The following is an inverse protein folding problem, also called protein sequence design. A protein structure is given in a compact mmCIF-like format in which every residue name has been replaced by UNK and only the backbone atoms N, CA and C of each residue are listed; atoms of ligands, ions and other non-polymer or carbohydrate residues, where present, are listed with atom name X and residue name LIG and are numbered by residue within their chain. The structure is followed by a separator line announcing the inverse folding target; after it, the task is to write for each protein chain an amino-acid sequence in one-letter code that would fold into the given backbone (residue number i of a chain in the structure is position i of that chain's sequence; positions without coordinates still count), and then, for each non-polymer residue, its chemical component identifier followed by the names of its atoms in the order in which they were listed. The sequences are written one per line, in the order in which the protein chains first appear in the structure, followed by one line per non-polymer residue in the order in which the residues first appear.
data_IF_820836524145
#
_entry.id   IF_820836524145
#
_cell.length_a   1.000
_cell.length_b   1.000
_cell.length_c   1.000
_cell.angle_alpha   90.00
_cell.angle_beta   90.00
_cell.angle_gamma   90.00
#
_symmetry.space_group_name_H-M   'P 1'
#
loop_
_entity.id
_entity.type
_entity.pdbx_description
1 polymer ?
#
# COMPACT_ATOMS: atom_id res chain seq x y z
N UNK A 1 24.60 68.56 5.91
CA UNK A 1 24.69 67.16 5.39
C UNK A 1 24.61 66.17 5.91
N UNK A 2 23.60 65.05 4.97
CA UNK A 2 23.14 64.32 5.93
C UNK A 2 24.12 62.76 5.93
N UNK A 3 23.57 61.94 6.96
CA UNK A 3 24.40 60.74 6.39
C UNK A 3 23.82 60.22 8.10
N UNK A 4 22.65 58.91 7.52
CA UNK A 4 22.68 58.12 7.39
C UNK A 4 22.49 57.22 9.10
N UNK A 5 21.72 56.56 9.61
CA UNK A 5 21.11 55.27 9.96
C UNK A 5 21.12 54.50 9.30
N UNK A 6 22.37 53.65 9.87
CA UNK A 6 22.18 52.30 8.86
C UNK A 6 21.53 50.91 10.42
N UNK A 7 20.25 50.69 9.90
CA UNK A 7 19.41 49.47 10.72
C UNK A 7 19.69 48.24 9.81
N UNK A 8 20.81 47.68 10.73
CA UNK A 8 20.91 45.71 10.17
C UNK A 8 20.02 45.30 10.50
N UNK A 9 19.23 44.90 9.63
CA UNK A 9 18.25 43.81 9.64
C UNK A 9 18.96 42.52 9.04
N UNK A 10 19.10 41.67 10.27
CA UNK A 10 19.48 40.48 10.14
C UNK A 10 18.36 39.28 9.79
N UNK A 11 18.15 39.10 8.56
CA UNK A 11 16.84 38.28 8.53
C UNK A 11 17.91 36.91 8.11
N UNK A 12 17.83 35.99 10.16
CA UNK A 12 17.91 34.66 10.14
C UNK A 12 17.15 33.51 9.08
N UNK A 13 17.62 33.68 8.11
CA UNK A 13 16.26 32.64 7.38
C UNK A 13 17.04 31.25 8.01
N UNK A 14 15.75 30.55 9.05
CA UNK A 14 16.46 28.94 9.63
C UNK A 14 15.00 28.92 8.33
N UNK A 15 16.15 28.08 7.80
CA UNK A 15 15.34 26.47 6.63
C UNK A 15 15.60 25.36 7.65
N UNK A 16 14.38 25.84 8.60
CA UNK A 16 14.32 24.36 8.92
C UNK A 16 13.88 22.81 7.90
N UNK A 17 14.80 22.41 7.89
CA UNK A 17 14.98 21.40 7.17
C UNK A 17 13.93 20.47 7.68
N UNK A 18 12.59 20.18 7.34
CA UNK A 18 11.71 19.22 7.86
C UNK A 18 11.92 18.60 7.02
N UNK A 19 12.70 17.04 7.39
CA UNK A 19 12.32 15.98 6.68
C UNK A 19 11.10 15.52 6.60
N UNK A 20 10.59 15.83 5.64
CA UNK A 20 9.09 15.25 5.15
C UNK A 20 9.62 13.40 5.18
N UNK A 21 9.83 13.50 6.53
CA UNK A 21 9.69 11.93 6.89
C UNK A 21 8.39 11.54 6.43
N UNK A 22 8.40 10.57 5.11
CA UNK A 22 7.04 10.10 4.53
C UNK A 22 6.28 9.68 6.11
N UNK A 23 5.20 9.52 5.82
CA UNK A 23 4.78 7.99 6.57
C UNK A 23 4.88 6.89 6.15
N UNK A 24 5.67 5.90 7.92
CA UNK A 24 6.51 4.77 7.20
C UNK A 24 5.18 3.93 7.42
N UNK A 25 5.42 3.34 6.08
CA UNK A 25 4.25 2.01 6.32
C UNK A 25 5.15 0.65 6.85
N UNK A 26 4.16 -0.19 7.32
CA UNK A 26 4.64 -1.69 7.47
C UNK A 26 3.85 -2.61 6.70
N UNK A 27 4.52 -3.36 6.29
CA UNK A 27 4.30 -4.62 6.14
C UNK A 27 3.94 -5.58 7.21
N UNK A 28 2.74 -6.49 7.07
CA UNK A 28 2.35 -7.29 8.20
C UNK A 28 1.86 -8.58 8.13
N UNK A 29 2.70 -9.16 8.37
CA UNK A 29 1.96 -11.34 8.10
C UNK A 29 0.63 -11.40 8.56
N UNK A 30 -0.13 -12.24 8.09
CA UNK A 30 -1.10 -13.02 8.61
C UNK A 30 -1.53 -14.15 9.72
N UNK A 31 -0.20 -14.81 9.59
CA UNK A 31 0.37 -15.61 10.53
C UNK A 31 0.85 -15.37 11.50
N UNK A 32 1.12 -16.08 12.92
CA UNK A 32 1.93 -16.27 13.71
C UNK A 32 2.97 -16.79 13.41
N UNK A 33 4.44 -16.76 14.35
CA UNK A 33 5.79 -17.42 14.02
C UNK A 33 5.52 -19.23 13.99
N UNK A 34 4.51 -19.63 14.49
CA UNK A 34 3.77 -20.95 14.55
C UNK A 34 3.09 -21.60 13.18
N UNK A 35 2.50 -20.66 12.65
CA UNK A 35 2.12 -20.92 11.10
C UNK A 35 0.18 -20.78 11.17
N UNK A 36 -0.13 -20.69 12.76
CA UNK A 36 -1.01 -20.24 12.91
C UNK A 36 -2.03 -19.18 12.48
N UNK A 37 -2.90 -18.62 11.98
CA UNK A 37 -3.65 -17.48 11.72
C UNK A 37 -4.02 -16.22 12.47
N UNK A 38 -3.64 -15.02 12.70
CA UNK A 38 -3.88 -14.35 13.68
C UNK A 38 -5.45 -14.02 14.10
N UNK A 39 -5.04 -13.70 15.06
CA UNK A 39 -6.88 -13.62 16.09
C UNK A 39 -6.45 -11.87 15.85
N UNK A 40 -7.42 -11.56 16.44
CA UNK A 40 -8.39 -9.66 16.89
C UNK A 40 -7.52 -9.59 17.88
N UNK A 41 -6.82 -10.27 18.75
CA UNK A 41 -5.87 -9.74 19.46
C UNK A 41 -4.77 -9.58 19.43
N UNK A 42 -4.24 -10.90 18.27
CA UNK A 42 -2.41 -10.50 17.83
C UNK A 42 -2.32 -9.65 17.17
N UNK A 43 -3.72 -9.28 16.15
CA UNK A 43 -3.41 -8.03 15.42
C UNK A 43 -3.01 -6.24 16.43
N UNK A 44 -4.21 -6.63 17.68
CA UNK A 44 -4.33 -5.94 18.51
C UNK A 44 -2.45 -5.24 18.91
N UNK A 45 -2.04 -6.53 19.57
CA UNK A 45 -0.72 -6.98 19.84
C UNK A 45 -0.01 -6.18 18.87
N UNK A 46 -0.02 -6.49 17.56
CA UNK A 46 1.05 -5.97 16.89
C UNK A 46 0.85 -4.37 16.68
N UNK A 47 -0.39 -3.94 16.39
CA UNK A 47 -0.59 -2.28 16.63
C UNK A 47 -0.70 -1.30 17.73
N UNK A 48 -0.96 -2.32 19.04
CA UNK A 48 0.13 -1.55 19.67
C UNK A 48 1.68 -1.19 19.89
N UNK A 49 1.88 -2.18 19.47
CA UNK A 49 3.86 -2.21 18.89
C UNK A 49 3.90 -1.10 18.12
N UNK A 50 3.09 -1.10 16.88
CA UNK A 50 3.73 -0.43 15.84
C UNK A 50 2.90 0.94 15.75
N UNK A 51 1.63 1.00 16.06
CA UNK A 51 1.31 2.47 16.08
C UNK A 51 1.75 3.89 15.93
N UNK A 52 2.73 3.91 17.12
CA UNK A 52 3.62 5.04 17.68
C UNK A 52 4.44 5.39 15.91
N UNK A 53 4.57 3.98 15.50
CA UNK A 53 5.63 4.35 14.33
C UNK A 53 4.78 4.88 12.68
N UNK A 54 3.84 3.93 12.77
CA UNK A 54 2.91 3.76 11.52
C UNK A 54 1.46 4.40 11.80
N UNK A 55 0.87 5.17 10.99
CA UNK A 55 -0.16 4.88 10.43
C UNK A 55 -0.90 4.15 9.41
N UNK A 56 -0.39 3.15 8.80
CA UNK A 56 -0.71 2.66 7.88
C UNK A 56 0.29 1.27 7.60
N UNK A 57 -0.97 0.33 7.62
CA UNK A 57 -0.23 -1.20 7.42
C UNK A 57 -0.76 -1.87 5.58
N UNK A 58 0.12 -2.75 5.15
CA UNK A 58 -0.24 -3.16 4.49
C UNK A 58 0.05 -5.05 4.63
N UNK A 59 -1.42 -5.79 3.98
CA UNK A 59 -1.81 -6.72 4.05
C UNK A 59 -1.33 -7.44 2.68
N UNK A 60 -1.17 -8.25 2.54
CA UNK A 60 -1.27 -9.21 1.23
C UNK A 60 -2.36 -9.99 0.71
N UNK A 61 -3.22 -10.36 0.89
CA UNK A 61 -4.08 -10.49 1.09
C UNK A 61 -5.39 -10.10 1.51
N UNK A 62 -7.05 -10.06 1.35
CA UNK A 62 -8.47 -10.16 1.94
C UNK A 62 -8.75 -11.27 2.29
N UNK A 63 -8.34 -12.48 1.91
CA UNK A 63 -9.26 -13.64 2.28
C UNK A 63 -8.28 -14.12 3.23
N UNK A 64 -7.12 -14.56 2.75
CA UNK A 64 -6.16 -15.64 3.52
C UNK A 64 -6.51 -15.38 5.00
N UNK A 65 -6.36 -16.32 5.90
CA UNK A 65 -6.25 -15.96 7.56
C UNK A 65 -7.69 -15.64 7.71
N UNK A 66 -8.94 -15.33 7.03
CA UNK A 66 -9.87 -14.23 7.36
C UNK A 66 -9.41 -13.02 7.73
N UNK A 67 -8.41 -12.09 6.59
CA UNK A 67 -7.40 -10.86 7.04
C UNK A 67 -8.73 -10.00 6.89
N UNK A 68 -9.25 -9.53 5.86
CA UNK A 68 -10.06 -8.62 5.99
C UNK A 68 -11.15 -8.58 7.23
N UNK A 69 -11.71 -9.95 7.02
CA UNK A 69 -13.08 -9.93 7.97
C UNK A 69 -12.37 -9.35 9.82
N UNK A 70 -10.98 -10.23 10.00
CA UNK A 70 -10.08 -9.62 11.14
C UNK A 70 -9.90 -8.66 10.94
N UNK A 71 -8.50 -8.34 10.79
CA UNK A 71 -7.71 -7.20 10.78
C UNK A 71 -8.39 -5.55 10.12
N UNK A 72 -8.97 -6.02 9.39
CA UNK A 72 -10.21 -4.57 8.71
C UNK A 72 -11.00 -3.97 10.01
N UNK A 73 -11.86 -4.30 10.96
CA UNK A 73 -12.46 -3.64 11.97
C UNK A 73 -10.82 -3.39 13.23
N UNK A 74 -10.28 -4.30 13.18
CA UNK A 74 -9.27 -3.70 14.77
C UNK A 74 -8.08 -2.51 14.03
N UNK A 75 -8.01 -2.55 12.81
CA UNK A 75 -7.16 -1.83 12.55
C UNK A 75 -8.07 -0.09 12.08
N UNK A 76 -8.89 -0.30 11.80
CA UNK A 76 -10.27 0.87 11.79
C UNK A 76 -10.12 1.33 12.99
N UNK A 77 -10.34 0.94 14.40
CA UNK A 77 -10.36 0.83 15.36
C UNK A 77 -9.08 2.06 16.54
N UNK A 78 -8.45 1.24 15.97
CA UNK A 78 -6.48 1.69 16.12
C UNK A 78 -6.42 3.50 15.09
N UNK A 79 -7.21 3.15 14.20
CA UNK A 79 -7.15 4.58 13.24
C UNK A 79 -6.21 4.36 12.00
N UNK A 80 -5.55 3.02 11.87
CA UNK A 80 -4.60 2.14 11.13
C UNK A 80 -5.43 2.30 9.61
N UNK A 81 -4.93 3.06 8.55
CA UNK A 81 -5.18 2.73 7.18
C UNK A 81 -4.61 1.31 6.94
N UNK A 82 -5.04 0.84 5.73
CA UNK A 82 -5.23 -0.60 5.31
C UNK A 82 -4.30 -0.53 3.84
N UNK A 83 -3.60 -0.48 3.05
CA UNK A 83 -2.70 -1.28 1.72
C UNK A 83 -3.39 -2.53 1.62
N UNK A 84 -4.24 -3.43 0.95
CA UNK A 84 -5.17 -4.26 1.13
C UNK A 84 -4.56 -4.92 -0.03
N UNK A 85 -3.69 -6.29 -0.30
CA UNK A 85 -3.49 -7.17 -1.22
C UNK A 85 -4.34 -7.72 -1.22
N UNK A 86 -4.68 -8.01 -2.69
CA UNK A 86 -5.27 -9.15 -3.71
C UNK A 86 -4.55 -10.16 -4.51
N UNK A 87 -4.71 -11.14 -3.85
CA UNK A 87 -3.96 -12.95 -4.78
C UNK A 87 -4.59 -12.56 -6.63
N UNK A 88 -4.28 -12.37 -7.27
CA UNK A 88 -3.99 -12.33 -8.82
C UNK A 88 -4.33 -14.15 -9.41
N UNK A 89 -3.87 -14.86 -8.59
CA UNK A 89 -4.20 -16.02 -9.20
C UNK A 89 -4.24 -16.85 -7.85
N UNK A 90 -5.21 -17.97 -8.47
CA UNK A 90 -5.51 -18.95 -7.21
C UNK A 90 -6.65 -19.11 -6.44
N UNK A 91 -6.57 -17.71 -5.44
CA UNK A 91 -7.53 -17.76 -4.79
C UNK A 91 -8.44 -16.13 -5.08
N UNK A 92 -8.40 -15.84 -6.28
CA UNK A 92 -8.97 -14.35 -6.90
C UNK A 92 -10.21 -14.47 -6.30
N UNK A 93 -11.14 -15.58 -7.07
CA UNK A 93 -12.96 -15.35 -6.56
C UNK A 93 -12.93 -15.54 -4.80
N UNK A 94 -12.04 -16.04 -3.98
CA UNK A 94 -12.22 -15.75 -2.37
C UNK A 94 -11.65 -14.54 -1.99
N UNK A 95 -10.98 -13.96 -2.59
CA UNK A 95 -10.28 -12.40 -2.19
C UNK A 95 -11.46 -11.80 -2.55
N UNK A 96 -12.34 -11.59 -3.89
CA UNK A 96 -13.58 -10.61 -4.39
C UNK A 96 -14.56 -11.15 -3.19
N UNK A 97 -14.70 -12.25 -2.97
CA UNK A 97 -16.10 -12.66 -1.83
C UNK A 97 -15.34 -11.70 -0.66
N UNK A 98 -14.25 -11.94 -0.05
CA UNK A 98 -13.98 -11.28 1.13
C UNK A 98 -14.47 -9.52 1.08
N UNK A 99 -13.90 -9.34 -0.24
CA UNK A 99 -14.06 -7.48 -0.92
C UNK A 99 -15.73 -7.43 -0.14
N UNK A 100 -16.25 -8.10 -0.65
CA UNK A 100 -17.87 -8.00 -0.65
C UNK A 100 -19.01 -8.01 0.35
N UNK A 101 -18.00 -9.18 1.39
CA UNK A 101 -18.48 -9.75 2.17
C UNK A 101 -18.03 -8.51 3.67
N UNK A 102 -17.06 -7.90 3.97
CA UNK A 102 -16.55 -7.49 4.61
C UNK A 102 -16.19 -6.03 4.56
N UNK A 103 -16.05 -5.35 3.27
CA UNK A 103 -16.25 -3.53 3.24
C UNK A 103 -17.21 -3.01 3.27
N UNK A 104 -18.59 -3.97 3.24
CA UNK A 104 -19.58 -2.97 3.90
C UNK A 104 -19.81 -2.89 5.62
N UNK A 105 -18.46 -3.13 6.27
CA UNK A 105 -18.46 -3.17 7.51
C UNK A 105 -17.34 -2.47 7.85
N UNK A 106 -16.92 -1.70 6.90
CA UNK A 106 -15.75 -0.80 7.65
C UNK A 106 -16.27 0.52 6.79
N UNK A 107 -15.02 1.68 6.82
CA UNK A 107 -15.37 2.70 6.87
C UNK A 107 -14.45 3.16 5.44
N UNK A 108 -14.59 3.08 3.84
CA UNK A 108 -13.81 3.77 3.43
C UNK A 108 -12.48 4.00 3.09
N UNK A 109 -12.52 5.28 4.09
CA UNK A 109 -11.46 5.60 5.13
C UNK A 109 -10.33 4.73 5.61
N UNK A 110 -10.65 3.74 5.93
CA UNK A 110 -9.79 2.63 6.58
C UNK A 110 -9.08 2.02 5.06
N UNK A 111 -9.28 2.00 4.04
CA UNK A 111 -8.87 1.70 2.98
C UNK A 111 -7.88 2.37 1.36
N UNK A 112 -6.75 2.41 2.16
CA UNK A 112 -5.75 3.89 1.23
C UNK A 112 -5.38 2.96 -0.19
N UNK A 113 -5.41 1.61 -0.19
CA UNK A 113 -5.43 1.29 -1.53
C UNK A 113 -5.19 -0.27 -1.57
N UNK A 114 -5.80 -0.86 -2.92
CA UNK A 114 -5.97 -1.94 -2.87
C UNK A 114 -5.29 -2.82 -4.09
N UNK A 115 -4.03 -3.33 -3.57
CA UNK A 115 -2.84 -3.93 -4.51
C UNK A 115 -3.79 -5.20 -5.58
N UNK A 116 -3.89 -5.38 -6.54
CA UNK A 116 -4.03 -6.69 -7.01
C UNK A 116 -2.51 -7.16 -7.61
N UNK A 117 -2.67 -8.32 -7.16
CA UNK A 117 -1.13 -9.12 -7.38
C UNK A 117 0.29 -8.53 -6.71
N UNK A 118 1.09 -9.12 -6.29
CA UNK A 118 1.98 -8.70 -5.90
C UNK A 118 3.33 -9.56 -6.21
N UNK A 119 4.21 -9.42 -7.13
CA UNK A 119 4.91 -9.45 -7.98
C UNK A 119 4.64 -11.14 -9.02
N UNK A 120 2.99 -10.67 -9.53
CA UNK A 120 2.40 -11.90 -10.33
C UNK A 120 2.85 -11.86 -11.32
N UNK A 121 3.35 -10.89 -12.00
CA UNK A 121 4.18 -10.44 -13.39
C UNK A 121 6.04 -10.56 -13.37
N UNK A 122 6.57 -10.67 -12.36
CA UNK A 122 7.66 -10.76 -12.45
C UNK A 122 7.20 -12.87 -12.07
N UNK A 123 6.97 -13.07 -11.41
CA UNK A 123 6.64 -14.72 -11.05
C UNK A 123 6.26 -15.40 -12.64
N UNK A 124 5.73 -14.25 -13.49
CA UNK A 124 5.07 -14.91 -14.59
C UNK A 124 3.71 -16.01 -14.06
N UNK A 125 3.09 -15.65 -13.12
CA UNK A 125 2.25 -16.42 -12.74
C UNK A 125 0.60 -15.78 -13.74
N UNK A 126 0.30 -14.66 -14.13
CA UNK A 126 -0.07 -14.26 -14.70
C UNK A 126 -0.15 -13.01 -15.94
N UNK A 127 -0.55 -13.07 -17.22
CA UNK A 127 -0.17 -12.34 -18.42
C UNK A 127 -0.44 -11.29 -17.89
N UNK A 128 0.20 -9.83 -18.43
CA UNK A 128 -0.64 -8.34 -18.16
C UNK A 128 -1.63 -8.03 -18.61
N UNK A 129 -2.33 -8.40 -19.79
CA UNK A 129 -3.61 -8.24 -20.16
C UNK A 129 -4.68 -8.95 -18.86
N UNK A 130 -4.38 -9.99 -18.58
CA UNK A 130 -5.02 -10.31 -17.64
C UNK A 130 -5.14 -9.92 -15.87
N UNK A 131 -4.18 -9.78 -15.91
CA UNK A 131 -3.62 -9.08 -14.69
C UNK A 131 -4.23 -7.47 -14.82
N UNK A 132 -4.29 -6.64 -15.75
CA UNK A 132 -5.06 -5.36 -16.30
C UNK A 132 -6.45 -5.58 -16.20
N UNK A 133 -7.30 -6.86 -16.56
CA UNK A 133 -8.07 -6.77 -16.66
C UNK A 133 -8.70 -7.72 -14.96
N UNK A 134 -8.28 -8.06 -14.80
CA UNK A 134 -8.50 -8.02 -12.83
C UNK A 134 -8.31 -7.00 -12.23
N UNK A 135 -7.49 -6.11 -12.27
CA UNK A 135 -7.52 -4.50 -11.81
C UNK A 135 -8.76 -3.87 -12.09
N UNK A 136 -9.21 -4.02 -13.52
CA UNK A 136 -10.49 -3.17 -13.60
C UNK A 136 -11.53 -3.71 -13.46
N UNK A 137 -11.82 -4.88 -13.12
CA UNK A 137 -13.00 -6.22 -12.81
C UNK A 137 -13.23 -5.72 -10.73
N UNK A 138 -11.78 -5.31 -10.17
CA UNK A 138 -11.21 -4.66 -8.90
C UNK A 138 -11.96 -3.34 -8.42
N UNK A 139 -11.51 -2.59 -9.40
CA UNK A 139 -12.12 -1.09 -9.80
C UNK A 139 -13.58 -0.71 -9.73
N UNK A 140 -14.49 -2.19 -10.65
CA UNK A 140 -15.90 -2.12 -10.98
C UNK A 140 -16.17 -2.90 -9.60
N UNK A 141 -15.87 -3.94 -9.12
CA UNK A 141 -16.79 -4.67 -8.25
C UNK A 141 -16.75 -3.53 -7.16
N UNK A 142 -15.45 -2.97 -6.56
CA UNK A 142 -16.05 -1.98 -5.04
C UNK A 142 -16.54 -0.71 -5.40
N UNK A 143 -16.49 -0.08 -6.25
CA UNK A 143 -17.54 1.08 -6.92
C UNK A 143 -18.87 0.87 -6.22
N UNK A 144 -19.71 -0.71 -6.67
CA UNK A 144 -20.65 -1.04 -6.32
C UNK A 144 -20.78 -1.18 -4.50
N UNK A 145 -19.95 -1.32 -3.91
CA UNK A 145 -20.32 -1.55 -2.37
C UNK A 145 -20.17 0.10 -1.63
N UNK A 146 -20.88 0.16 -0.90
CA UNK A 146 -21.15 1.18 0.07
C UNK A 146 -20.40 0.22 1.41
N UNK A 147 -20.08 1.45 2.65
CA UNK A 147 -19.18 1.71 3.55
C UNK A 147 -20.05 1.63 4.65
N UNK A 148 -19.72 1.56 5.97
CA UNK A 148 -20.26 1.33 7.12
C UNK A 148 -21.19 2.62 7.22
N UNK A 149 -21.01 3.64 6.37
CA UNK A 149 -22.02 5.09 6.31
C UNK A 149 -22.56 5.21 5.37
N UNK A 150 -22.89 4.30 4.53
CA UNK A 150 -23.35 4.52 3.21
C UNK A 150 -22.70 5.10 1.96
N UNK A 151 -20.81 5.38 2.35
CA UNK A 151 -20.26 5.62 1.20
C UNK A 151 -20.05 4.75 0.20
N UNK A 152 -20.03 5.11 -0.85
CA UNK A 152 -19.26 3.99 -2.10
C UNK A 152 -17.65 4.16 -1.87
N UNK A 153 -17.26 3.05 -2.20
CA UNK A 153 -15.93 2.77 -2.11
C UNK A 153 -15.67 2.96 -3.22
N UNK A 154 -16.11 3.57 -4.49
CA UNK A 154 -15.57 4.67 -5.98
C UNK A 154 -14.81 4.71 -5.61
N UNK A 155 -13.60 5.49 -6.94
CA UNK A 155 -12.47 6.00 -6.27
C UNK A 155 -11.69 6.17 -5.52
N UNK A 156 -11.81 5.15 -4.82
CA UNK A 156 -10.36 4.07 -4.09
C UNK A 156 -9.55 3.76 -4.90
N UNK A 157 -7.88 3.95 -4.65
CA UNK A 157 -7.05 3.63 -5.44
C UNK A 157 -7.17 2.08 -5.71
N UNK A 158 -6.92 1.83 -7.06
CA UNK A 158 -6.91 0.30 -7.06
C UNK A 158 -5.56 0.63 -8.21
N UNK A 159 -4.86 -0.83 -7.98
CA UNK A 159 -3.71 -0.73 -8.70
C UNK A 159 -2.64 -2.28 -8.49
N UNK A 160 -1.46 -2.11 -8.80
CA UNK A 160 -0.41 -3.49 -8.68
C UNK A 160 0.21 -3.25 -7.76
N UNK A 161 1.11 -4.54 -7.36
CA UNK A 161 2.51 -4.41 -6.25
C UNK A 161 3.16 -5.26 -7.45
N UNK A 162 4.44 -4.63 -7.91
CA UNK A 162 5.24 -5.58 -8.65
C UNK A 162 6.88 -5.25 -8.47
N UNK A 163 7.34 -6.08 -8.74
CA UNK A 163 9.14 -5.73 -9.34
C UNK A 163 9.21 -4.52 -10.17
N UNK A 164 10.12 -3.92 -9.33
CA UNK A 164 10.71 -2.40 -9.91
C UNK A 164 10.92 -2.66 -11.68
N UNK A 165 11.74 -3.79 -11.92
CA UNK A 165 11.93 -3.63 -12.94
C UNK A 165 10.94 -4.39 -14.04
N UNK A 166 9.77 -5.09 -13.26
CA UNK A 166 8.64 -5.80 -14.53
C UNK A 166 7.92 -3.93 -15.18
N UNK A 167 7.56 -3.23 -13.54
CA UNK A 167 6.88 -2.12 -14.16
C UNK A 167 7.23 -1.14 -15.00
N UNK A 168 8.49 -1.02 -15.35
CA UNK A 168 9.22 -0.11 -16.20
C UNK A 168 9.67 -1.55 -17.36
N UNK A 169 9.10 -1.93 -17.45
CA UNK A 169 8.81 -2.98 -18.83
C UNK A 169 8.38 -2.94 -19.66
N UNK A 170 8.47 -2.24 -20.78
CA UNK A 170 6.87 -1.82 -21.57
C UNK A 170 6.12 -2.55 -22.65
N UNK A 171 6.41 -4.01 -22.01
CA UNK A 171 5.47 -5.13 -22.46
C UNK A 171 4.42 -5.43 -21.18
N UNK A 172 4.51 -4.34 -19.93
CA UNK A 172 3.85 -4.55 -19.57
C UNK A 172 2.69 -3.49 -18.82
N UNK A 173 3.30 -2.40 -19.54
CA UNK A 173 2.44 -1.12 -20.26
C UNK A 173 0.88 -1.69 -19.93
N UNK A 174 -0.17 -2.67 -20.14
CA UNK A 174 -1.78 -2.51 -19.96
C UNK A 174 -1.85 -2.02 -18.51
N UNK A 175 -1.12 -3.28 -17.88
CA UNK A 175 -1.21 -3.38 -15.93
C UNK A 175 -1.42 -1.76 -15.42
N UNK A 176 0.33 -0.86 -16.17
CA UNK A 176 0.44 0.37 -15.92
C UNK A 176 -0.77 1.58 -15.92
N UNK A 177 -1.91 1.33 -17.10
CA UNK A 177 -2.70 1.88 -18.27
C UNK A 177 -3.60 1.51 -16.90
N UNK A 178 -4.22 0.56 -17.08
CA UNK A 178 -5.41 -0.22 -15.78
C UNK A 178 -4.98 0.92 -14.22
N UNK A 179 -3.84 0.50 -13.92
CA UNK A 179 -4.04 1.32 -12.64
C UNK A 179 -4.06 2.37 -12.51
N UNK A 180 -4.91 2.96 -11.61
CA UNK A 180 -4.49 4.28 -10.55
C UNK A 180 -3.12 4.82 -10.28
N UNK A 181 -2.65 3.75 -9.14
CA UNK A 181 -1.29 3.95 -9.08
C UNK A 181 -0.50 2.58 -8.71
N UNK A 182 1.34 2.27 -9.30
CA UNK A 182 1.85 1.29 -9.20
C UNK A 182 2.28 1.51 -7.90
N UNK A 183 2.84 0.39 -7.14
CA UNK A 183 3.64 0.58 -6.36
C UNK A 183 5.03 -0.81 -6.97
N UNK A 184 6.33 -0.37 -6.22
CA UNK A 184 7.25 -0.83 -6.41
C UNK A 184 7.83 -1.77 -5.62
N UNK A 185 8.02 -3.33 -5.51
CA UNK A 185 8.71 -4.13 -5.12
C UNK A 185 10.25 -3.54 -5.29
N UNK A 186 11.38 -3.06 -4.06
CA UNK A 186 12.94 -3.07 -4.86
C UNK A 186 13.63 -3.17 -3.26
N UNK A 187 14.15 -4.29 -3.80
CA UNK A 187 15.01 -5.27 -2.74
C UNK A 187 16.77 -4.70 -3.15
N UNK A 188 17.15 -3.86 -2.60
CA UNK A 188 18.64 -3.45 -2.99
C UNK A 188 19.84 -4.34 -2.38
N UNK A 189 19.44 -5.42 -1.20
CA UNK A 189 20.09 -6.70 -1.08
C UNK A 189 20.35 -7.66 -1.77
N UNK A 190 18.88 -8.12 -2.30
CA UNK A 190 18.78 -9.13 -3.58
C UNK A 190 19.35 -8.72 -4.57
N UNK A 191 19.74 -7.44 -4.82
CA UNK A 191 20.34 -6.77 -6.49
C UNK A 191 22.24 -6.74 -5.95
N UNK A 192 22.79 -7.38 -5.26
CA UNK A 192 24.15 -7.30 -4.85
C UNK A 192 24.64 -5.71 -5.00
N UNK A 193 23.84 -4.83 -4.33
CA UNK A 193 24.42 -3.69 -3.99
C UNK A 193 25.32 -3.43 -2.75
N UNK A 194 26.24 -2.72 -3.21
CA UNK A 194 27.23 -2.54 -1.85
C UNK A 194 26.73 -1.65 -1.07
N UNK A 195 26.83 -1.26 -0.07
CA UNK A 195 26.89 -0.34 1.19
C UNK A 195 27.57 1.16 0.64
N UNK A 196 27.73 1.04 -0.74
CA UNK A 196 28.25 2.32 -1.42
C UNK A 196 27.30 2.80 -2.08
N UNK A 197 26.26 2.13 -2.24
CA UNK A 197 25.67 2.76 -3.62
C UNK A 197 23.74 2.91 -2.82
N UNK A 198 23.76 2.61 -1.54
CA UNK A 198 22.40 2.61 -0.99
C UNK A 198 21.63 4.05 -0.83
N UNK A 199 22.13 5.06 -1.43
CA UNK A 199 21.75 6.51 -1.20
C UNK A 199 21.25 6.70 -2.86
N UNK A 200 21.75 6.21 -3.97
CA UNK A 200 21.44 6.71 -5.02
C UNK A 200 20.08 6.01 -5.79
N UNK A 201 19.27 7.49 -5.76
CA UNK A 201 18.41 7.09 -6.86
C UNK A 201 17.94 6.33 -8.16
N UNK A 202 17.38 5.38 -8.27
CA UNK A 202 16.99 5.09 -9.91
C UNK A 202 17.58 5.81 -10.89
N UNK A 203 18.46 5.17 -11.58
CA UNK A 203 19.42 5.60 -12.28
C UNK A 203 18.75 4.72 -13.74
N UNK A 204 18.46 6.37 -14.22
CA UNK A 204 17.84 5.71 -15.88
C UNK A 204 18.46 5.48 -16.46
N UNK A 205 18.28 3.93 -17.21
CA UNK A 205 18.87 3.41 -18.65
C UNK A 205 18.07 3.98 -19.28
#
# INVERSE_FOLDING_TARGET
MRFSVQILTAVSLYASRTFALGSLGFNLGVQNNDGSCKTASDYESDLDTLSAYTSTIKVYSAANCDTLQIFGPVAEAAGITIVLGIAATGTYDEEKAALQSYLPNLKKSTIEFIGVGSESLYRADITADDLASEISEIQDLIADIEDSNGDSYKGTKVGTVDSWNILVDGANAAVVKASDVVYANAFSYWQGQTMKNNHQGIHRY
#
